data_IF_331733792410
#
_entry.id   IF_331733792410
#
_cell.length_a   1.000
_cell.length_b   1.000
_cell.length_c   1.000
_cell.angle_alpha   90.00
_cell.angle_beta   90.00
_cell.angle_gamma   90.00
#
_symmetry.space_group_name_H-M   'P 1'
#
loop_
_entity.id
_entity.type
_entity.pdbx_description
1 polymer ?
#
# COMPACT_ATOMS: atom_id res chain seq x y z
N UNK A 1 14.30 8.22 28.92
CA UNK A 1 14.46 7.42 27.61
C UNK A 1 13.35 6.04 27.66
N UNK A 2 15.66 5.09 27.96
CA UNK A 2 15.35 3.78 28.10
C UNK A 2 14.46 3.69 29.54
N UNK A 3 15.05 4.36 30.52
CA UNK A 3 14.03 3.38 32.20
C UNK A 3 12.45 3.31 31.64
N UNK A 4 12.38 4.30 31.18
CA UNK A 4 10.59 3.88 30.60
C UNK A 4 10.36 3.16 29.53
N UNK A 5 10.89 2.81 28.66
CA UNK A 5 10.69 2.30 27.50
C UNK A 5 10.59 0.32 27.91
N UNK A 6 11.81 0.52 29.42
CA UNK A 6 11.76 -1.53 29.38
C UNK A 6 10.99 -1.67 29.85
N UNK A 7 10.19 -0.93 30.47
CA UNK A 7 8.68 -0.94 31.82
C UNK A 7 7.51 -1.41 30.86
N UNK A 8 7.56 -0.92 29.46
CA UNK A 8 6.82 -0.80 28.27
C UNK A 8 6.47 -2.65 28.22
N UNK A 9 5.12 -3.03 27.72
CA UNK A 9 5.10 -4.41 27.30
C UNK A 9 5.08 -4.29 25.47
N UNK A 10 6.01 -5.21 25.18
CA UNK A 10 6.39 -5.47 23.60
C UNK A 10 4.78 -5.71 22.70
N UNK A 11 3.51 -6.03 23.45
CA UNK A 11 2.32 -5.81 22.72
C UNK A 11 1.56 -4.53 22.82
N UNK A 12 2.24 -3.33 23.72
CA UNK A 12 1.55 -1.92 23.80
C UNK A 12 1.63 -1.36 22.55
N UNK A 13 0.89 -0.59 21.99
CA UNK A 13 0.69 0.71 21.16
C UNK A 13 1.65 1.71 21.22
N UNK A 14 1.94 1.89 23.00
CA UNK A 14 3.11 2.61 23.05
C UNK A 14 4.33 2.63 22.86
N UNK A 15 4.47 0.87 23.25
CA UNK A 15 5.79 0.58 22.78
C UNK A 15 6.30 1.15 21.36
N UNK A 16 5.39 0.66 20.16
CA UNK A 16 5.60 0.75 19.16
C UNK A 16 5.72 2.26 18.53
N UNK A 17 4.42 3.08 19.27
CA UNK A 17 5.07 4.09 19.15
C UNK A 17 5.99 4.82 19.63
N UNK A 18 6.86 4.33 20.81
CA UNK A 18 8.13 4.87 21.21
C UNK A 18 9.17 4.51 19.69
N UNK A 19 9.12 3.11 19.55
CA UNK A 19 9.82 1.83 18.45
C UNK A 19 9.63 3.56 17.24
N UNK A 20 8.64 3.95 16.82
CA UNK A 20 8.48 4.96 15.95
C UNK A 20 9.22 6.05 16.30
N UNK A 21 9.20 6.91 17.05
CA UNK A 21 9.54 8.05 17.58
C UNK A 21 11.20 7.75 17.45
N UNK A 22 11.71 6.79 17.64
CA UNK A 22 13.11 6.90 17.79
C UNK A 22 13.68 7.47 16.53
N UNK A 23 12.90 7.50 15.01
CA UNK A 23 13.09 8.06 13.90
C UNK A 23 13.34 9.39 14.34
N UNK A 24 12.27 10.10 15.19
CA UNK A 24 11.56 11.74 14.91
C UNK A 24 12.41 12.09 15.59
N UNK A 25 12.64 11.71 17.07
CA UNK A 25 13.55 12.33 18.38
C UNK A 25 14.77 12.72 18.25
N UNK A 26 15.08 13.78 18.18
CA UNK A 26 16.54 14.44 18.06
C UNK A 26 16.82 14.18 19.59
N UNK A 27 17.74 13.44 20.28
CA UNK A 27 18.30 12.96 21.18
C UNK A 27 17.82 11.69 21.99
N UNK A 28 17.10 10.94 20.58
CA UNK A 28 16.61 9.51 21.52
C UNK A 28 17.63 8.70 21.57
N UNK A 29 18.69 8.94 20.78
CA UNK A 29 19.82 8.07 20.41
C UNK A 29 20.76 8.50 21.19
N UNK A 30 22.01 7.70 21.74
CA UNK A 30 23.08 7.70 21.99
C UNK A 30 24.01 8.11 20.53
N UNK A 31 25.15 9.39 20.87
CA UNK A 31 25.69 9.74 19.91
C UNK A 31 26.24 8.94 18.51
N UNK A 32 26.90 7.78 19.01
CA UNK A 32 27.36 6.71 18.06
C UNK A 32 26.64 5.84 17.31
N UNK A 33 25.28 6.10 18.01
CA UNK A 33 24.06 5.30 16.81
C UNK A 33 23.48 6.48 16.60
N UNK A 34 23.06 7.72 16.89
CA UNK A 34 22.26 8.95 16.19
C UNK A 34 23.54 9.16 15.05
N UNK A 35 24.26 9.34 14.71
CA UNK A 35 25.11 9.78 13.71
C UNK A 35 25.01 8.80 12.07
N UNK A 36 25.25 7.38 12.04
CA UNK A 36 25.00 6.90 11.04
C UNK A 36 23.93 6.24 10.59
N UNK A 37 22.50 6.65 12.11
CA UNK A 37 21.28 6.62 11.67
C UNK A 37 20.27 7.44 11.19
N UNK A 38 21.06 9.07 11.35
CA UNK A 38 21.23 10.36 10.70
C UNK A 38 21.82 10.50 9.26
N UNK A 39 23.02 10.04 8.92
CA UNK A 39 23.74 9.74 7.89
C UNK A 39 22.60 9.69 6.75
N UNK A 40 21.64 8.44 6.73
CA UNK A 40 21.10 7.90 6.12
C UNK A 40 19.69 7.46 6.83
N UNK A 41 18.66 8.56 7.06
CA UNK A 41 17.33 8.58 7.27
C UNK A 41 16.48 7.70 6.55
N UNK A 42 16.31 7.94 5.50
CA UNK A 42 15.67 6.68 4.53
C UNK A 42 16.18 5.52 4.92
N UNK A 43 17.00 5.11 4.98
CA UNK A 43 17.96 3.88 4.95
C UNK A 43 17.63 3.10 6.63
N UNK A 44 17.70 3.53 7.10
CA UNK A 44 17.23 3.49 9.02
C UNK A 44 15.90 3.51 9.06
N UNK A 45 14.72 4.04 8.13
CA UNK A 45 13.56 3.51 8.81
C UNK A 45 12.86 2.34 7.54
N UNK A 46 13.57 2.38 6.72
CA UNK A 46 13.64 0.83 6.16
C UNK A 46 14.04 0.09 6.89
N UNK A 47 14.92 -0.17 7.55
CA UNK A 47 15.33 -1.08 8.39
C UNK A 47 14.61 -0.95 9.61
N UNK A 48 13.86 -0.23 10.14
CA UNK A 48 13.08 0.07 10.95
C UNK A 48 12.15 -0.62 10.63
N UNK A 49 11.32 -0.48 9.82
CA UNK A 49 9.93 -1.07 9.05
C UNK A 49 10.37 -1.93 8.97
N UNK A 50 11.29 -3.20 8.18
CA UNK A 50 11.49 -4.24 7.68
C UNK A 50 11.57 -5.53 8.79
N UNK A 51 11.49 -4.48 10.11
CA UNK A 51 11.15 -5.93 11.45
C UNK A 51 9.88 -5.49 11.67
N UNK A 52 9.50 -4.09 11.89
CA UNK A 52 7.91 -3.67 12.76
C UNK A 52 6.89 -4.62 11.84
N UNK A 53 6.93 -4.28 10.34
CA UNK A 53 5.38 -4.96 9.85
C UNK A 53 5.24 -6.34 9.66
N UNK A 54 6.86 -7.20 10.29
CA UNK A 54 6.14 -8.43 10.94
C UNK A 54 5.46 -8.53 12.02
N UNK A 55 4.97 -7.88 12.77
CA UNK A 55 4.48 -7.47 14.20
C UNK A 55 3.18 -7.09 13.64
N UNK A 56 2.89 -6.01 12.74
CA UNK A 56 1.79 -5.53 11.99
C UNK A 56 0.80 -6.33 11.12
N UNK A 57 1.39 -7.60 10.76
CA UNK A 57 0.82 -8.50 9.79
C UNK A 57 0.50 -9.50 10.13
N UNK A 58 1.21 -10.07 10.73
CA UNK A 58 1.95 -11.86 11.41
C UNK A 58 1.58 -11.81 13.02
N UNK A 59 0.99 -12.84 13.71
CA UNK A 59 1.10 -13.37 15.48
C UNK A 59 -0.43 -12.81 15.84
N UNK A 60 0.07 -12.48 17.58
CA UNK A 60 -1.31 -12.02 18.53
C UNK A 60 -2.30 -10.80 17.80
N UNK A 61 -3.41 -11.28 17.72
CA UNK A 61 -4.05 -10.00 17.32
C UNK A 61 -4.32 -9.29 18.07
N UNK A 62 -3.76 -9.04 19.26
CA UNK A 62 -3.56 -7.90 20.35
C UNK A 62 -2.32 -6.86 20.01
N UNK A 63 -0.95 -7.78 19.02
CA UNK A 63 0.02 -7.48 18.82
C UNK A 63 -0.02 -6.81 17.44
N UNK A 64 -1.13 -7.14 16.49
CA UNK A 64 -1.31 -6.57 15.18
C UNK A 64 -2.16 -5.35 15.72
N UNK A 65 -2.98 -5.27 16.11
CA UNK A 65 -4.19 -4.40 16.54
C UNK A 65 -3.02 -2.84 17.10
N UNK A 66 -2.60 -2.99 18.06
CA UNK A 66 -1.54 -2.62 18.81
C UNK A 66 -0.56 -1.64 17.79
N UNK A 67 0.19 -2.65 17.17
CA UNK A 67 1.05 -1.84 16.25
C UNK A 67 0.80 -0.84 15.05
N UNK A 68 -0.59 -1.44 14.48
CA UNK A 68 -1.51 -0.90 13.16
C UNK A 68 -1.49 0.67 13.47
N UNK A 69 -2.42 0.26 15.22
CA UNK A 69 -2.62 1.74 15.64
C UNK A 69 -1.53 2.55 16.07
N UNK A 70 -0.59 2.00 16.12
CA UNK A 70 0.81 2.80 16.44
C UNK A 70 1.41 3.75 15.24
N UNK A 71 1.17 2.92 14.43
CA UNK A 71 1.67 3.09 13.01
C UNK A 71 0.95 4.27 12.42
N UNK A 72 -0.37 4.17 12.74
CA UNK A 72 -1.70 4.71 11.73
C UNK A 72 -1.25 6.24 12.54
N UNK A 73 -1.34 6.83 13.91
CA UNK A 73 -1.01 7.28 14.84
C UNK A 73 0.20 8.20 14.36
N UNK A 74 1.30 7.28 14.23
CA UNK A 74 2.45 8.46 13.81
C UNK A 74 2.95 8.67 12.69
N UNK A 75 1.92 8.18 11.32
CA UNK A 75 1.61 8.93 10.35
C UNK A 75 0.80 10.13 9.92
N UNK A 76 0.10 10.20 10.83
CA UNK A 76 -1.05 10.87 10.64
C UNK A 76 -0.60 12.05 11.13
N UNK A 77 0.41 12.17 12.75
CA UNK A 77 1.37 12.78 13.80
C UNK A 77 1.57 14.28 12.28
N UNK A 78 2.61 13.79 11.23
CA UNK A 78 3.20 14.41 10.43
C UNK A 78 3.15 14.10 8.68
N UNK A 79 3.20 15.03 8.11
CA UNK A 79 3.31 14.85 6.49
C UNK A 79 4.63 13.80 6.27
N UNK A 80 5.50 14.60 6.90
CA UNK A 80 6.92 14.03 7.26
C UNK A 80 7.47 12.79 7.62
N UNK A 81 6.47 12.55 8.49
CA UNK A 81 6.49 10.74 9.21
C UNK A 81 5.76 9.96 7.94
N UNK A 82 4.47 10.07 7.28
CA UNK A 82 4.13 9.29 6.84
C UNK A 82 4.59 9.21 5.12
N UNK A 83 5.76 10.24 4.72
CA UNK A 83 6.21 9.91 3.77
C UNK A 83 7.40 9.20 3.59
N UNK A 84 8.52 9.37 5.26
CA UNK A 84 9.10 8.91 5.55
C UNK A 84 9.11 6.98 5.38
N UNK A 85 7.60 6.56 5.91
CA UNK A 85 7.34 5.35 6.07
C UNK A 85 6.76 4.62 4.83
N UNK A 86 5.90 5.82 3.70
CA UNK A 86 5.44 5.02 2.54
C UNK A 86 6.85 4.68 1.83
N UNK A 87 8.12 5.68 1.58
CA UNK A 87 9.04 5.87 1.17
C UNK A 87 9.81 4.55 1.31
N UNK A 88 9.71 3.87 2.56
CA UNK A 88 10.44 3.24 3.85
C UNK A 88 9.99 1.52 3.16
N UNK A 89 8.73 1.74 3.15
CA UNK A 89 8.15 0.49 2.47
C UNK A 89 8.21 0.37 0.89
N UNK A 90 8.11 0.99 0.02
CA UNK A 90 8.89 0.98 -1.48
C UNK A 90 10.05 0.56 -1.21
N UNK A 91 11.39 0.93 -0.66
CA UNK A 91 12.73 0.60 -0.39
C UNK A 91 12.20 -0.88 -0.13
N UNK A 92 11.42 -1.41 0.77
CA UNK A 92 11.67 -2.73 1.50
C UNK A 92 11.23 -3.59 0.59
N UNK A 93 9.90 -3.31 -0.58
CA UNK A 93 9.75 -4.20 -1.69
C UNK A 93 10.84 -4.39 -2.55
N UNK A 94 11.17 -3.13 -2.84
CA UNK A 94 12.36 -3.37 -4.03
C UNK A 94 13.89 -4.34 -3.31
N UNK A 95 14.12 -4.18 -2.06
CA UNK A 95 15.33 -4.40 -1.48
C UNK A 95 15.06 -5.85 -1.12
N UNK A 96 14.54 -6.02 -0.32
CA UNK A 96 13.52 -7.42 0.36
C UNK A 96 13.54 -8.44 -0.60
N UNK A 97 13.03 -8.64 -1.58
CA UNK A 97 12.61 -9.74 -2.56
C UNK A 97 13.76 -10.02 -3.64
N UNK A 98 14.58 -9.28 -3.56
CA UNK A 98 16.05 -10.01 -3.96
C UNK A 98 16.58 -11.06 -3.28
N UNK A 99 16.85 -12.32 -4.25
CA UNK A 99 17.59 -13.85 -3.50
C UNK A 99 19.12 -13.33 -3.49
N UNK A 100 19.44 -13.57 -2.37
CA UNK A 100 20.81 -14.17 -1.72
C UNK A 100 20.84 -12.97 -0.75
N UNK A 101 19.77 -11.59 -0.42
CA UNK A 101 19.59 -10.70 0.39
C UNK A 101 18.53 -11.24 1.67
N UNK A 102 18.74 -11.65 3.04
CA UNK A 102 17.61 -12.44 3.57
C UNK A 102 16.29 -11.74 3.83
N UNK A 103 15.47 -12.65 4.21
CA UNK A 103 14.15 -12.13 4.72
C UNK A 103 12.69 -12.66 3.80
N UNK A 104 13.40 -12.38 2.59
CA UNK A 104 12.46 -12.23 1.05
C UNK A 104 10.97 -12.32 1.49
N UNK A 105 10.24 -13.08 1.53
CA UNK A 105 8.72 -13.20 1.68
C UNK A 105 8.12 -12.60 3.12
N UNK A 106 8.91 -13.45 3.68
CA UNK A 106 8.88 -12.82 5.69
C UNK A 106 8.77 -11.71 6.01
N UNK A 107 9.53 -10.43 5.46
CA UNK A 107 9.47 -9.46 4.90
C UNK A 107 8.19 -8.90 3.94
N UNK A 108 8.88 -8.88 2.50
CA UNK A 108 7.99 -8.37 1.78
C UNK A 108 6.27 -8.23 1.94
N UNK A 109 5.79 -9.91 2.23
CA UNK A 109 4.41 -9.73 2.20
C UNK A 109 3.98 -8.98 3.61
N UNK A 110 4.49 -9.02 4.78
CA UNK A 110 3.94 -7.89 5.67
C UNK A 110 4.05 -6.68 4.86
N UNK A 111 5.05 -6.50 4.53
CA UNK A 111 5.18 -4.45 3.97
C UNK A 111 3.94 -4.53 2.53
N UNK A 112 3.66 -5.65 1.92
CA UNK A 112 2.28 -5.01 0.95
C UNK A 112 1.31 -4.71 1.71
N UNK A 113 1.20 -5.57 2.65
CA UNK A 113 -0.16 -6.03 3.55
C UNK A 113 -0.13 -4.61 4.75
N UNK A 114 0.86 -4.00 4.82
CA UNK A 114 1.11 -2.58 5.77
C UNK A 114 0.67 -1.41 4.49
N UNK A 115 1.52 -1.58 3.34
CA UNK A 115 1.34 -0.85 2.43
C UNK A 115 -0.69 -0.75 1.83
N UNK A 116 -1.06 -1.58 2.01
CA UNK A 116 -3.03 -1.66 1.51
C UNK A 116 -3.55 -1.70 2.89
N UNK A 117 -3.20 -1.85 3.96
CA UNK A 117 -3.59 -0.90 5.07
C UNK A 117 -3.69 0.46 5.50
N UNK A 118 -2.65 0.91 5.18
CA UNK A 118 -1.98 2.21 4.97
C UNK A 118 -2.99 3.19 4.22
N UNK A 119 -3.13 2.56 2.86
CA UNK A 119 -4.27 3.08 2.00
C UNK A 119 -5.96 2.59 2.47
N UNK A 120 -6.42 2.07 3.36
CA UNK A 120 -7.43 1.68 3.99
C UNK A 120 -8.19 2.05 4.56
N UNK A 121 -7.25 2.32 5.58
CA UNK A 121 -6.77 3.74 6.89
C UNK A 121 -7.05 5.25 6.10
N UNK A 122 -6.99 5.44 4.80
CA UNK A 122 -6.88 6.73 3.93
C UNK A 122 -5.55 7.71 4.56
N UNK A 123 -4.68 6.70 4.77
CA UNK A 123 -2.90 7.40 4.70
C UNK A 123 -2.44 7.88 3.52
N UNK A 124 -1.86 6.65 3.00
CA UNK A 124 -1.67 6.45 1.94
C UNK A 124 -1.25 7.56 0.95
N UNK A 125 -2.98 7.47 0.51
CA UNK A 125 -3.54 8.64 -0.46
C UNK A 125 -2.89 9.96 0.06
N UNK A 126 -2.65 10.54 1.04
CA UNK A 126 -1.76 11.41 1.53
C UNK A 126 -0.50 11.55 1.44
N UNK A 127 -0.30 10.91 0.97
CA UNK A 127 1.65 10.48 0.77
C UNK A 127 1.86 11.20 -0.45
N UNK A 128 2.97 12.73 -0.65
CA UNK A 128 3.65 12.85 -1.78
C UNK A 128 4.64 12.26 -2.28
N UNK A 129 5.29 11.90 -1.00
CA UNK A 129 6.94 11.52 -1.56
C UNK A 129 7.15 10.32 -2.13
N UNK A 130 6.19 9.48 -2.66
CA UNK A 130 5.80 7.92 -3.17
C UNK A 130 5.11 8.54 -4.70
N UNK A 131 6.56 7.67 -5.89
CA UNK A 131 5.53 7.49 -7.20
C UNK A 131 5.06 6.61 -7.13
N UNK A 132 3.68 6.26 -7.50
CA UNK A 132 2.97 5.07 -7.31
C UNK A 132 2.90 4.64 -8.50
N UNK A 133 3.76 4.71 -9.61
CA UNK A 133 4.02 4.14 -11.07
C UNK A 133 4.60 3.14 -10.56
N UNK A 134 6.42 3.71 -9.77
CA UNK A 134 7.11 2.65 -9.33
C UNK A 134 7.25 1.44 -8.62
N UNK A 135 6.02 2.28 -7.29
CA UNK A 135 5.53 1.09 -6.47
C UNK A 135 5.26 0.35 -7.07
N UNK A 136 3.98 0.38 -8.53
CA UNK A 136 3.32 -0.72 -9.17
C UNK A 136 4.47 -1.37 -9.49
N UNK A 137 5.44 -0.82 -10.02
CA UNK A 137 6.87 -1.69 -10.94
C UNK A 137 7.41 -2.54 -9.75
N UNK A 138 7.43 -2.05 -8.46
CA UNK A 138 8.02 -2.83 -7.74
C UNK A 138 6.92 -4.15 -6.80
N UNK A 139 5.90 -4.16 -6.90
CA UNK A 139 4.84 -5.01 -6.54
C UNK A 139 4.73 -5.69 -7.50
N UNK A 140 5.00 -5.75 -9.11
CA UNK A 140 4.68 -6.43 -10.19
C UNK A 140 5.74 -7.30 -10.25
N UNK A 141 7.15 -6.78 -9.81
CA UNK A 141 8.52 -7.57 -9.94
C UNK A 141 8.12 -9.11 -8.38
N UNK A 142 7.52 -8.12 -7.20
CA UNK A 142 7.25 -9.25 -6.28
C UNK A 142 6.45 -10.13 -6.46
N UNK A 143 5.50 -9.95 -7.22
CA UNK A 143 4.23 -10.80 -7.29
C UNK A 143 4.65 -12.01 -8.95
N UNK A 144 5.58 -11.35 -9.65
CA UNK A 144 5.97 -12.10 -10.71
C UNK A 144 6.39 -13.87 -10.73
N UNK A 145 5.60 -14.35 -11.02
CA UNK A 145 5.92 -16.00 -10.85
C UNK A 145 6.10 -16.66 -9.49
N UNK A 146 5.49 -15.55 -8.63
CA UNK A 146 5.36 -16.47 -7.18
C UNK A 146 4.66 -17.42 -7.22
N UNK A 147 4.68 -18.71 -6.61
CA UNK A 147 4.26 -19.28 -5.87
C UNK A 147 3.36 -19.45 -4.84
N UNK A 148 3.14 -18.34 -3.79
CA UNK A 148 2.92 -17.85 -2.65
C UNK A 148 1.64 -16.70 -3.37
N UNK A 149 0.28 -17.58 -3.17
CA UNK A 149 -0.82 -17.00 -2.94
C UNK A 149 -1.31 -15.94 -2.15
N UNK A 150 -0.32 -15.84 -0.74
CA UNK A 150 -0.54 -14.67 -0.04
C UNK A 150 0.07 -13.29 -0.37
N UNK A 151 1.02 -13.36 -0.93
CA UNK A 151 2.10 -12.71 -1.69
C UNK A 151 1.20 -11.74 -2.71
N UNK A 152 0.46 -12.65 -3.94
CA UNK A 152 -0.60 -12.42 -5.02
C UNK A 152 -1.35 -11.52 -4.41
N UNK A 153 -2.10 -12.10 -3.59
CA UNK A 153 -3.07 -11.32 -2.41
C UNK A 153 -3.14 -10.02 -2.03
N UNK A 154 -1.65 -9.71 -1.62
CA UNK A 154 -1.08 -8.30 -1.08
C UNK A 154 -0.71 -7.37 -2.10
N UNK A 155 -0.43 -7.59 -2.93
CA UNK A 155 0.08 -7.09 -4.65
C UNK A 155 -1.52 -6.49 -5.00
N UNK A 156 -2.04 -7.69 -5.15
CA UNK A 156 -3.58 -7.30 -5.45
C UNK A 156 -4.29 -6.14 -4.65
N UNK A 157 -4.62 -5.96 -3.29
CA UNK A 157 -4.93 -5.00 -2.32
C UNK A 157 -4.24 -3.77 -2.79
N UNK A 158 -2.62 -3.92 -2.92
CA UNK A 158 -2.41 -2.68 -3.17
C UNK A 158 -2.72 -1.48 -4.42
N UNK A 159 -2.80 -3.03 -5.47
CA UNK A 159 -3.10 -1.96 -7.20
C UNK A 159 -4.87 -1.97 -6.76
N UNK A 160 -5.24 -2.70 -6.27
CA UNK A 160 -6.91 -2.28 -6.12
C UNK A 160 -6.86 -0.59 -5.18
N UNK A 161 -6.15 -0.41 -4.18
CA UNK A 161 -5.84 0.77 -3.78
C UNK A 161 -5.18 1.91 -4.48
N UNK A 162 -4.14 1.55 -5.03
CA UNK A 162 -3.85 2.76 -5.82
C UNK A 162 -5.03 3.18 -7.03
N UNK A 163 -5.42 2.21 -7.62
CA UNK A 163 -6.05 1.81 -8.23
C UNK A 163 -7.61 3.01 -8.48
N UNK A 164 -7.92 3.04 -6.98
CA UNK A 164 -9.21 4.07 -6.33
C UNK A 164 -8.53 4.96 -5.68
N UNK A 165 -7.19 5.75 -5.94
CA UNK A 165 -6.55 7.20 -5.52
C UNK A 165 -7.02 8.32 -6.70
N UNK A 166 -7.46 9.22 -6.36
CA UNK A 166 -7.49 10.46 -6.58
C UNK A 166 -6.33 11.18 -7.51
N UNK A 167 -6.64 11.95 -8.91
CA UNK A 167 -5.31 12.38 -9.18
C UNK A 167 -4.71 13.57 -8.14
N UNK A 168 -5.86 14.14 -7.43
CA UNK A 168 -5.24 14.70 -6.62
C UNK A 168 -4.90 14.55 -4.83
N UNK A 169 -4.22 14.95 -5.04
CA UNK A 169 -3.68 14.32 -3.29
C UNK A 169 -4.59 14.50 -2.26
N UNK A 170 -5.23 13.77 -1.76
CA UNK A 170 -5.88 14.07 -0.51
C UNK A 170 -5.45 14.87 0.58
N UNK A 171 -5.82 16.19 1.22
CA UNK A 171 -5.42 17.20 2.10
C UNK A 171 -4.70 18.01 1.37
N UNK A 172 -4.61 18.35 0.10
CA UNK A 172 -3.94 20.23 -0.43
C UNK A 172 -4.88 21.17 0.17
N UNK A 173 -3.92 21.99 0.30
CA UNK A 173 -4.47 23.25 0.68
C UNK A 173 -4.62 23.87 -0.12
N UNK A 174 -5.85 25.19 -0.47
CA UNK A 174 -5.13 26.24 -1.59
C UNK A 174 -3.77 26.75 -1.25
N UNK A 175 -3.59 26.88 0.02
CA UNK A 175 -2.18 27.93 0.42
C UNK A 175 -1.08 26.85 0.20
N UNK A 176 -0.74 25.42 -0.70
CA UNK A 176 0.23 25.20 -0.91
C UNK A 176 0.22 25.04 -2.60
N UNK A 177 -0.44 25.69 -3.37
CA UNK A 177 -0.67 26.32 -4.68
C UNK A 177 0.73 26.94 -4.87
N UNK A 178 1.79 26.91 -4.99
CA UNK A 178 2.99 27.51 -5.16
C UNK A 178 3.62 27.73 -6.44
N UNK A 179 3.32 26.94 -7.35
CA UNK A 179 3.60 26.68 -8.62
C UNK A 179 2.48 25.81 -9.66
N UNK A 180 1.77 26.01 -10.46
CA UNK A 180 1.02 25.39 -11.03
C UNK A 180 1.36 24.41 -11.93
N UNK A 181 2.72 24.56 -12.25
CA UNK A 181 3.36 23.43 -13.30
C UNK A 181 4.21 22.45 -12.21
N UNK A 182 4.27 22.52 -11.29
CA UNK A 182 4.98 22.01 -10.25
C UNK A 182 3.71 20.82 -9.75
N UNK A 183 2.55 21.15 -9.60
CA UNK A 183 1.26 20.52 -9.47
C UNK A 183 0.84 19.62 -10.38
N UNK A 184 1.00 20.17 -11.64
CA UNK A 184 0.47 19.43 -12.83
C UNK A 184 1.47 17.92 -13.03
N UNK A 185 2.82 18.38 -12.84
CA UNK A 185 3.95 17.35 -12.93
C UNK A 185 3.38 16.18 -11.82
N UNK A 186 2.95 16.37 -10.73
CA UNK A 186 2.49 16.12 -9.84
C UNK A 186 1.56 14.84 -10.37
N UNK A 187 0.14 15.07 -10.31
CA UNK A 187 -0.74 15.22 -10.97
C UNK A 187 -0.88 14.19 -11.89
N UNK A 188 0.26 14.34 -12.75
CA UNK A 188 0.42 13.82 -14.42
C UNK A 188 1.15 12.31 -13.43
N UNK A 189 2.00 12.42 -12.82
CA UNK A 189 2.41 11.41 -12.13
C UNK A 189 1.78 10.13 -11.38
N UNK A 190 0.82 10.86 -10.55
CA UNK A 190 -0.22 10.15 -9.80
C UNK A 190 -0.91 9.41 -10.88
N UNK A 191 -1.75 10.14 -11.97
CA UNK A 191 -2.77 9.38 -13.25
C UNK A 191 -1.88 8.52 -13.89
N UNK A 192 -0.38 8.27 -13.81
CA UNK A 192 0.27 7.37 -14.89
C UNK A 192 0.25 6.14 -13.57
N UNK A 193 0.48 6.34 -12.13
CA UNK A 193 0.85 5.70 -11.44
C UNK A 193 -0.80 4.60 -10.65
N UNK A 194 -1.90 5.40 -10.84
CA UNK A 194 -3.47 4.42 -11.17
C UNK A 194 -3.83 3.63 -12.11
N UNK A 195 -3.43 4.64 -13.76
CA UNK A 195 -3.34 3.64 -14.48
C UNK A 195 -2.33 2.76 -14.90
N UNK A 196 -1.39 2.57 -14.12
CA UNK A 196 -0.45 1.43 -14.03
C UNK A 196 -1.08 0.40 -12.99
N UNK A 197 -1.84 0.97 -12.07
CA UNK A 197 -1.88 -0.11 -11.47
C UNK A 197 -3.48 -1.16 -11.38
N UNK A 198 -4.42 0.42 -12.39
CA UNK A 198 -5.59 -0.95 -13.44
C UNK A 198 -5.05 -1.51 -14.34
N UNK A 199 -4.13 -1.37 -14.77
CA UNK A 199 -3.68 -2.07 -15.87
C UNK A 199 -3.18 -3.27 -15.12
N UNK A 200 -2.50 -3.73 -14.08
CA UNK A 200 -2.38 -4.41 -13.45
C UNK A 200 -3.67 -5.87 -13.06
N UNK A 201 -4.80 -4.58 -12.08
CA UNK A 201 -5.87 -5.12 -12.27
C UNK A 201 -6.07 -6.47 -13.18
N UNK A 202 -6.21 -5.49 -14.18
CA UNK A 202 -7.10 -6.29 -15.63
C UNK A 202 -6.21 -7.52 -16.37
N UNK A 203 -4.45 -7.13 -16.27
CA UNK A 203 -3.38 -8.37 -16.28
C UNK A 203 -4.09 -9.44 -15.90
N UNK A 204 -4.09 -9.13 -13.84
CA UNK A 204 -4.48 -10.41 -13.33
C UNK A 204 -5.64 -11.13 -12.88
N UNK A 205 -6.86 -10.16 -14.01
CA UNK A 205 -8.27 -10.92 -13.95
C UNK A 205 -7.79 -12.13 -14.98
N UNK A 206 -6.79 -12.46 -15.97
CA UNK A 206 -6.49 -13.86 -16.76
C UNK A 206 -5.71 -14.60 -16.07
N UNK A 207 -5.07 -14.40 -14.71
CA UNK A 207 -4.59 -15.47 -13.81
C UNK A 207 -4.54 -16.44 -14.12
N UNK A 208 -3.84 -17.71 -14.44
CA UNK A 208 -4.36 -19.34 -14.19
C UNK A 208 -4.94 -19.51 -13.10
N UNK A 209 -4.81 -18.96 -11.65
CA UNK A 209 -5.58 -19.41 -10.10
C UNK A 209 -6.82 -19.09 -9.96
N UNK A 210 -7.48 -19.45 -10.33
CA UNK A 210 -9.30 -18.93 -9.85
C UNK A 210 -9.19 -18.16 -8.60
N UNK A 211 -8.38 -18.52 -7.38
CA UNK A 211 -8.56 -17.67 -6.37
C UNK A 211 -7.90 -16.06 -6.69
N UNK A 212 -7.01 -16.07 -7.49
CA UNK A 212 -6.48 -14.99 -7.94
C UNK A 212 -6.78 -13.85 -8.78
N UNK A 213 -8.12 -14.42 -9.74
CA UNK A 213 -9.19 -13.67 -10.01
C UNK A 213 -9.92 -13.59 -9.31
N UNK A 214 -10.62 -14.25 -8.59
CA UNK A 214 -11.27 -14.12 -7.65
C UNK A 214 -11.32 -12.53 -6.44
N UNK A 215 -10.30 -12.53 -6.03
CA UNK A 215 -9.70 -11.87 -5.58
C UNK A 215 -9.21 -10.43 -6.21
N UNK A 216 -9.21 -9.93 -7.39
CA UNK A 216 -9.02 -9.25 -8.43
C UNK A 216 -10.54 -8.73 -8.38
N UNK A 217 -11.36 -9.32 -8.72
CA UNK A 217 -13.14 -9.12 -8.94
C UNK A 217 -12.99 -8.69 -7.32
N UNK A 218 -12.83 -9.06 -6.09
CA UNK A 218 -13.12 -8.32 -5.24
C UNK A 218 -12.43 -6.97 -4.76
N UNK A 219 -11.46 -6.46 -5.00
CA UNK A 219 -11.39 -5.17 -5.49
C UNK A 219 -11.53 -4.25 -6.43
N UNK A 220 -11.99 -4.84 -7.53
CA UNK A 220 -13.09 -4.33 -8.93
C UNK A 220 -14.17 -3.51 -8.02
N UNK A 221 -14.23 -4.77 -7.14
CA UNK A 221 -15.89 -4.52 -6.70
C UNK A 221 -15.90 -3.21 -5.72
N UNK A 222 -15.26 -3.23 -5.11
CA UNK A 222 -14.18 -2.05 -3.88
C UNK A 222 -14.75 -0.05 -4.75
N UNK A 223 -14.20 -1.05 -5.95
CA UNK A 223 -13.36 0.63 -6.80
C UNK A 223 -14.81 0.85 -7.67
N UNK A 224 -16.19 -0.09 -7.85
CA UNK A 224 -17.08 0.01 -9.00
C UNK A 224 -18.54 -0.18 -8.45
N UNK A 225 -18.58 -0.72 -7.30
CA UNK A 225 -19.85 -1.58 -6.44
C UNK A 225 -20.56 -0.97 -5.96
N UNK A 226 -20.29 0.30 -5.47
CA UNK A 226 -20.77 1.45 -4.40
C UNK A 226 -21.31 2.39 -4.97
N UNK A 227 -21.77 2.41 -6.28
CA UNK A 227 -22.17 3.58 -6.87
C UNK A 227 -23.44 3.27 -6.92
N UNK A 228 -24.40 3.68 -5.50
CA UNK A 228 -25.86 3.95 -5.34
C UNK A 228 -26.27 4.77 -6.09
N UNK A 229 -27.31 4.66 -6.90
CA UNK A 229 -27.72 5.58 -7.98
C UNK A 229 -29.36 6.40 -7.00
N UNK A 230 -28.51 7.73 -6.73
CA UNK A 230 -29.56 8.79 -6.13
C UNK A 230 -30.66 9.51 -7.06
N UNK A 231 -30.57 8.51 -8.26
CA UNK A 231 -31.48 8.92 -9.28
C UNK A 231 -32.81 8.01 -9.67
N UNK A 232 -33.87 8.06 -9.97
CA UNK A 232 -34.91 7.12 -10.17
C UNK A 232 -35.28 6.88 -11.50
N UNK A 233 -33.93 6.77 -11.83
CA UNK A 233 -33.75 6.12 -13.46
C UNK A 233 -32.60 4.67 -13.10
N UNK A 234 -33.32 3.72 -12.67
CA UNK A 234 -32.54 2.72 -12.23
C UNK A 234 -31.16 1.86 -13.70
N UNK A 235 -30.26 2.51 -13.92
CA UNK A 235 -29.14 1.84 -13.99
C UNK A 235 -28.22 1.17 -13.47
N UNK A 236 -28.47 0.00 -13.53
CA UNK A 236 -27.39 -0.33 -12.19
C UNK A 236 -25.91 -0.35 -12.31
N UNK A 237 -24.98 0.47 -11.22
CA UNK A 237 -23.91 0.48 -10.81
C UNK A 237 -23.13 -0.22 -11.47
N UNK A 238 -22.00 0.68 -12.27
CA UNK A 238 -20.82 -0.33 -12.81
C UNK A 238 -20.83 -1.89 -12.43
N UNK A 239 -20.19 -1.90 -11.01
CA UNK A 239 -20.18 -3.42 -10.54
C UNK A 239 -21.23 -4.23 -10.79
N UNK A 240 -22.60 -4.30 -11.50
CA UNK A 240 -23.46 -5.49 -11.03
C UNK A 240 -23.13 -6.29 -11.77
N UNK A 241 -22.12 -6.27 -13.38
CA UNK A 241 -21.69 -6.94 -14.01
C UNK A 241 -20.54 -7.79 -13.71
N UNK A 242 -20.14 -7.80 -12.42
CA UNK A 242 -19.11 -8.38 -11.21
C UNK A 242 -19.88 -9.51 -10.56
N UNK A 243 -21.19 -9.09 -10.31
CA UNK A 243 -21.82 -10.21 -9.44
C UNK A 243 -22.48 -11.21 -10.65
N UNK A 244 -23.05 -12.50 -9.84
CA UNK A 244 -23.74 -13.87 -10.46
C UNK A 244 -22.70 -14.59 -11.58
N UNK A 245 -21.39 -14.36 -11.57
CA UNK A 245 -20.60 -15.03 -12.43
C UNK A 245 -19.28 -15.57 -11.44
N UNK A 246 -19.40 -17.00 -11.52
CA UNK A 246 -18.31 -17.71 -10.72
C UNK A 246 -16.91 -17.25 -11.47
N UNK A 247 -15.99 -16.19 -10.96
CA UNK A 247 -14.93 -15.74 -11.43
C UNK A 247 -13.71 -16.84 -11.67
N UNK A 248 -14.12 -18.05 -10.79
CA UNK A 248 -13.09 -18.92 -10.68
C UNK A 248 -13.38 -19.87 -12.32
N UNK A 249 -14.30 -19.79 -12.78
CA UNK A 249 -14.75 -20.44 -14.03
C UNK A 249 -14.89 -20.13 -15.14
N UNK A 250 -14.73 -18.07 -15.08
CA UNK A 250 -15.39 -17.24 -16.14
C UNK A 250 -14.31 -17.61 -17.25
N UNK A 251 -15.45 -17.45 -18.77
CA UNK A 251 -14.88 -17.32 -19.79
C UNK A 251 -13.92 -16.43 -20.16
N UNK A 252 -13.18 -16.58 -21.22
CA UNK A 252 -12.49 -15.17 -21.55
C UNK A 252 -13.14 -14.36 -22.03
N UNK A 253 -14.49 -14.65 -22.72
CA UNK A 253 -15.27 -13.34 -23.11
C UNK A 253 -15.65 -12.96 -21.78
N UNK A 254 -16.44 -13.06 -20.81
CA UNK A 254 -17.07 -12.72 -19.25
C UNK A 254 -15.69 -11.48 -18.84
N UNK A 255 -14.40 -12.33 -18.88
CA UNK A 255 -13.31 -11.68 -18.27
C UNK A 255 -12.89 -10.26 -19.41
N UNK A 256 -12.97 -10.37 -20.54
CA UNK A 256 -12.34 -8.94 -21.86
C UNK A 256 -13.60 -8.14 -20.97
N UNK A 257 -14.84 -8.52 -21.45
CA UNK A 257 -16.22 -7.67 -21.22
C UNK A 257 -15.71 -7.03 -19.67
N UNK A 258 -15.29 -7.28 -18.71
CA UNK A 258 -15.04 -6.15 -17.40
C UNK A 258 -13.92 -5.45 -17.49
N UNK A 259 -12.91 -6.21 -18.15
CA UNK A 259 -11.26 -5.68 -18.39
C UNK A 259 -11.99 -4.23 -19.13
N UNK A 260 -13.10 -4.47 -20.56
CA UNK A 260 -13.05 -2.76 -21.34
C UNK A 260 -13.82 -2.05 -20.50
N UNK A 261 -15.20 -3.06 -20.20
CA UNK A 261 -16.25 -1.94 -18.90
C UNK A 261 -15.62 -1.07 -18.06
N UNK A 262 -14.16 -1.84 -17.18
CA UNK A 262 -13.66 -0.85 -16.12
C UNK A 262 -12.94 0.02 -16.48
N UNK A 263 -12.20 -0.11 -18.01
CA UNK A 263 -11.05 0.61 -18.52
C UNK A 263 -9.94 -0.02 -18.15
N UNK A 264 -9.71 -1.19 -17.53
CA UNK A 264 -8.71 -1.60 -17.13
C UNK A 264 -7.54 -2.10 -18.18
N UNK A 265 -6.60 -0.60 -18.48
CA UNK A 265 -5.93 -1.12 -19.90
C UNK A 265 -5.58 -2.82 -20.10
N UNK A 266 -5.19 -3.46 -21.01
CA UNK A 266 -4.57 -4.44 -21.49
C UNK A 266 -3.38 -4.63 -21.24
N UNK A 267 -2.83 -5.37 -20.62
CA UNK A 267 -1.02 -5.74 -20.77
C UNK A 267 -0.99 -6.04 -22.27
N UNK A 268 -0.58 -5.74 -23.22
CA UNK A 268 -0.07 -6.20 -24.08
C UNK A 268 1.33 -7.44 -24.10
#
# INVERSE_FOLDING_TARGET
FATTFTKLTFSSKTYFQTLLSLYATENSLQPPIAEPARADAGAWMAELLAGYVTSADTGNEDLVIASRAALADFCAASPRNLDAVCAALVSNVKTRQTPGRGQGDRVVVPTLEIAAFLCHVGLFQKCRGVDLRHLCLQVQRAGYKTGNVRKLEACIKVYGCVAGFDEVCAGVTEEDLGKEEKEEILRGKRRDGISEARKRLGALMFHPWPRVRSLVVDELWKLFGEQEDEGEHGGGGGGESLKSVDWSKADKASINRVVEQFALSRAA
#
